data_IF_101213184767
#
_entry.id   IF_101213184767
#
_cell.length_a   1.000
_cell.length_b   1.000
_cell.length_c   1.000
_cell.angle_alpha   90.00
_cell.angle_beta   90.00
_cell.angle_gamma   90.00
#
_symmetry.space_group_name_H-M   'P 1'
#
loop_
_entity.id
_entity.type
_entity.pdbx_description
1 polymer ?
#
# COMPACT_ATOMS: atom_id res chain seq x y z
N UNK A 1 -16.03 -1.13 -12.14
CA UNK A 1 -14.75 -1.69 -12.27
C UNK A 1 -14.83 -3.38 -12.39
N UNK A 2 -13.79 -4.38 -13.28
CA UNK A 2 -13.65 -5.59 -13.82
C UNK A 2 -13.23 -6.56 -12.28
N UNK A 3 -13.95 -7.25 -11.84
CA UNK A 3 -13.61 -7.95 -10.69
C UNK A 3 -12.19 -9.04 -11.05
N UNK A 4 -11.81 -9.15 -11.74
CA UNK A 4 -10.12 -9.43 -12.29
C UNK A 4 -9.12 -8.65 -12.62
N UNK A 5 -9.40 -6.85 -12.02
CA UNK A 5 -8.55 -5.98 -11.14
C UNK A 5 -8.34 -5.88 -10.61
N UNK A 6 -6.53 -6.10 -10.38
CA UNK A 6 -5.93 -6.11 -9.36
C UNK A 6 -6.09 -4.87 -8.93
N UNK A 7 -6.69 -3.80 -7.93
CA UNK A 7 -6.74 -2.50 -7.60
C UNK A 7 -6.97 -2.42 -6.09
N UNK A 8 -6.65 -1.24 -6.24
CA UNK A 8 -6.93 -0.64 -4.38
C UNK A 8 -8.23 -1.50 -3.88
N UNK A 9 -9.30 -0.82 -4.67
CA UNK A 9 -11.02 -1.20 -4.70
C UNK A 9 -11.23 -2.44 -4.56
N UNK A 10 -10.04 -3.75 -4.71
CA UNK A 10 -10.90 -4.99 -5.09
C UNK A 10 -11.46 -5.43 -4.07
N UNK A 11 -11.07 -5.35 -2.69
CA UNK A 11 -11.69 -5.83 -1.57
C UNK A 11 -13.36 -5.52 -1.77
N UNK A 12 -13.87 -4.80 -2.05
CA UNK A 12 -15.40 -4.45 -2.34
C UNK A 12 -15.93 -5.76 -2.91
N UNK A 13 -15.40 -6.73 -3.55
CA UNK A 13 -16.03 -7.38 -3.70
C UNK A 13 -15.95 -8.67 -3.09
N UNK A 14 -14.98 -8.83 -2.26
CA UNK A 14 -15.23 -9.68 -1.66
C UNK A 14 -15.79 -9.38 -0.04
N UNK A 15 -15.94 -7.83 -0.12
CA UNK A 15 -16.88 -7.43 1.02
C UNK A 15 -18.38 -7.81 0.66
N UNK A 16 -18.68 -7.75 -0.92
CA UNK A 16 -20.18 -7.85 -1.43
C UNK A 16 -20.36 -9.73 -1.24
N UNK A 17 -19.24 -10.80 -1.23
CA UNK A 17 -19.39 -11.85 -1.39
C UNK A 17 -19.63 -12.17 0.26
N UNK A 18 -19.28 -11.47 1.32
CA UNK A 18 -18.78 -11.46 2.77
C UNK A 18 -20.59 -11.62 3.16
N UNK A 19 -21.29 -9.90 2.92
CA UNK A 19 -22.00 -9.80 3.08
C UNK A 19 -23.39 -10.70 2.79
N UNK A 20 -23.20 -11.35 1.56
CA UNK A 20 -24.24 -12.14 0.87
C UNK A 20 -24.63 -13.70 1.59
N UNK A 21 -23.44 -13.81 2.16
CA UNK A 21 -22.92 -15.33 2.89
C UNK A 21 -22.78 -15.35 4.52
N UNK A 22 -23.32 -14.16 4.65
CA UNK A 22 -23.97 -13.82 6.29
C UNK A 22 -22.62 -13.54 7.11
N UNK A 23 -21.44 -13.49 6.49
CA UNK A 23 -20.00 -12.54 7.23
C UNK A 23 -19.81 -11.08 7.10
N UNK A 24 -20.98 -10.48 7.30
CA UNK A 24 -20.93 -8.84 6.80
C UNK A 24 -20.41 -8.44 8.74
N UNK A 25 -19.97 -9.28 9.78
CA UNK A 25 -19.75 -8.67 11.30
C UNK A 25 -18.13 -9.35 11.07
N UNK A 26 -17.89 -9.25 10.34
CA UNK A 26 -16.24 -10.18 10.20
C UNK A 26 -15.42 -8.82 9.78
N UNK A 27 -14.34 -8.50 10.07
CA UNK A 27 -13.42 -7.42 9.23
C UNK A 27 -13.22 -7.80 8.10
N UNK A 28 -12.11 -6.72 7.28
CA UNK A 28 -11.22 -7.52 5.90
C UNK A 28 -9.84 -7.13 6.54
N UNK A 29 -8.88 -7.83 6.60
CA UNK A 29 -7.45 -7.48 6.47
C UNK A 29 -6.84 -7.23 5.33
N UNK A 30 -6.20 -6.09 4.80
CA UNK A 30 -5.60 -6.00 4.05
C UNK A 30 -3.69 -6.00 4.12
N UNK A 31 -3.64 -7.38 4.42
CA UNK A 31 -2.29 -7.87 4.06
C UNK A 31 -1.20 -6.99 3.83
N UNK A 32 -1.27 -6.31 3.01
CA UNK A 32 -0.16 -5.34 1.47
C UNK A 32 -0.72 -4.75 1.30
N UNK A 33 -0.15 -3.53 1.26
CA UNK A 33 -0.88 -2.32 0.65
C UNK A 33 0.28 -1.37 0.44
N UNK A 34 0.89 -1.17 -0.85
CA UNK A 34 1.50 -0.31 -1.46
C UNK A 34 1.84 0.51 -2.62
N UNK A 35 1.54 1.25 -3.50
CA UNK A 35 2.28 1.33 -5.01
C UNK A 35 4.25 1.43 -5.15
N UNK A 36 4.33 0.68 -6.26
CA UNK A 36 5.86 1.01 -6.81
C UNK A 36 6.30 2.12 -7.52
N UNK A 37 6.98 2.32 -6.80
CA UNK A 37 8.18 3.79 -7.47
C UNK A 37 9.33 2.95 -8.14
N UNK A 38 9.52 1.87 -8.83
CA UNK A 38 10.27 1.63 -9.41
C UNK A 38 10.83 2.14 -10.14
N UNK A 39 12.15 2.67 -10.56
CA UNK A 39 12.77 3.48 -11.18
C UNK A 39 12.84 2.96 -13.35
N UNK A 40 12.84 3.75 -14.16
CA UNK A 40 12.66 3.29 -15.53
C UNK A 40 13.90 2.21 -15.72
N UNK A 41 14.52 2.30 -15.54
CA UNK A 41 15.56 0.48 -15.94
C UNK A 41 15.19 -0.60 -14.77
N UNK A 42 13.92 -0.93 -14.05
CA UNK A 42 13.43 -2.10 -13.61
C UNK A 42 12.31 -1.82 -14.13
N UNK A 43 11.61 -3.64 -14.49
CA UNK A 43 10.22 -3.89 -14.96
C UNK A 43 9.50 -3.42 -13.88
N UNK A 44 8.43 -3.00 -14.70
CA UNK A 44 7.21 -2.14 -13.91
C UNK A 44 5.86 -3.50 -13.87
N UNK A 45 6.21 -4.64 -13.21
CA UNK A 45 5.58 -5.90 -13.16
C UNK A 45 4.49 -5.54 -12.37
N UNK A 46 4.46 -4.77 -11.27
CA UNK A 46 3.49 -4.60 -10.34
C UNK A 46 3.15 -2.88 -10.43
N UNK A 47 3.06 -2.58 -11.73
CA UNK A 47 2.92 -1.32 -12.24
C UNK A 47 3.94 -0.03 -11.53
N UNK A 48 3.76 0.69 -11.59
CA UNK A 48 4.84 2.35 -11.54
C UNK A 48 4.30 3.24 -10.94
N UNK A 49 5.01 4.05 -10.41
CA UNK A 49 4.36 5.13 -9.84
C UNK A 49 6.12 6.06 -9.67
N UNK A 50 5.68 8.30 -9.61
CA UNK A 50 7.21 8.17 -9.11
C UNK A 50 6.55 8.35 -7.67
N UNK A 51 7.99 8.65 -6.98
CA UNK A 51 8.42 8.87 -5.76
C UNK A 51 6.88 9.56 -4.87
N UNK A 52 7.13 11.11 -5.70
CA UNK A 52 5.53 11.88 -5.13
C UNK A 52 4.53 11.31 -5.44
N UNK A 53 4.01 10.21 -6.32
CA UNK A 53 2.60 9.74 -6.49
C UNK A 53 2.55 9.07 -5.18
N UNK A 54 3.69 7.87 -5.04
CA UNK A 54 3.76 6.84 -3.99
C UNK A 54 3.54 7.60 -2.96
N UNK A 55 4.33 8.68 -2.68
CA UNK A 55 4.26 9.51 -1.20
C UNK A 55 2.41 9.95 -1.09
N UNK A 56 2.23 10.32 -1.74
CA UNK A 56 0.55 11.11 -1.90
C UNK A 56 -0.30 10.55 -2.30
N UNK A 57 -0.16 8.79 -2.83
CA UNK A 57 -1.27 8.17 -3.12
C UNK A 57 -1.47 7.07 -1.61
N UNK A 58 -0.30 6.93 -0.38
CA UNK A 58 -0.28 5.79 0.27
C UNK A 58 -1.21 6.25 1.91
N UNK A 59 -0.77 8.31 1.93
CA UNK A 59 -1.94 8.58 2.96
C UNK A 59 -3.11 8.40 2.52
N UNK A 60 -3.32 8.79 1.42
CA UNK A 60 -5.23 8.84 0.93
C UNK A 60 -5.81 7.82 1.17
N UNK A 61 -4.84 6.48 1.02
CA UNK A 61 -5.34 5.36 0.94
C UNK A 61 -6.08 4.69 1.95
N UNK A 62 -5.22 5.06 3.03
CA UNK A 62 -6.00 5.23 4.38
C UNK A 62 -6.65 5.98 4.93
N UNK A 63 -6.92 7.28 4.12
CA UNK A 63 -7.98 8.04 4.63
C UNK A 63 -9.14 7.75 4.04
N UNK A 64 -8.83 7.05 2.79
CA UNK A 64 -9.95 6.42 1.87
C UNK A 64 -10.68 5.46 3.20
N UNK A 65 -9.86 4.19 3.54
CA UNK A 65 -10.29 3.58 4.53
C UNK A 65 -10.67 4.12 5.72
N UNK A 66 -10.86 4.77 6.17
CA UNK A 66 -10.98 5.19 7.62
C UNK A 66 -12.45 6.00 7.32
N UNK A 67 -12.44 6.84 5.91
CA UNK A 67 -13.70 7.56 5.72
C UNK A 67 -14.74 6.80 5.15
N UNK A 68 -14.31 5.61 4.37
CA UNK A 68 -15.29 4.42 2.98
C UNK A 68 -15.86 3.47 3.38
N UNK A 69 -14.14 2.90 4.37
CA UNK A 69 -14.72 1.33 4.68
C UNK A 69 -14.56 0.69 6.04
N UNK A 70 -15.53 0.66 6.74
CA UNK A 70 -15.56 0.77 8.31
C UNK A 70 -15.27 -0.80 8.62
N UNK A 71 -15.68 -1.26 7.53
CA UNK A 71 -15.32 -2.89 7.68
C UNK A 71 -14.03 -3.45 7.74
N UNK A 72 -12.88 -2.66 7.37
CA UNK A 72 -11.17 -2.74 7.32
C UNK A 72 -10.83 -2.49 8.31
N UNK A 73 -10.72 -3.79 9.00
CA UNK A 73 -10.32 -4.12 10.34
C UNK A 73 -8.44 -3.31 10.45
N UNK A 74 -7.93 -3.74 9.10
CA UNK A 74 -6.41 -3.51 9.05
C UNK A 74 -5.93 -3.92 8.28
N UNK A 75 -5.18 -2.47 7.61
CA UNK A 75 -4.08 -2.23 6.40
C UNK A 75 -3.09 -1.94 6.82
N UNK A 76 -1.97 -3.14 6.52
CA UNK A 76 -0.52 -3.22 6.27
C UNK A 76 -0.16 -2.29 5.34
N UNK A 77 1.04 -1.53 5.63
CA UNK A 77 2.07 -1.32 4.25
C UNK A 77 2.77 -2.22 3.79
N UNK A 78 3.19 -2.58 2.68
CA UNK A 78 4.32 -3.16 2.50
C UNK A 78 5.30 -2.93 1.58
N UNK A 79 6.51 -2.36 2.52
CA UNK A 79 7.29 -2.35 3.53
C UNK A 79 7.92 -1.43 3.98
N UNK A 80 8.51 -1.13 5.19
CA UNK A 80 9.05 -0.31 6.10
C UNK A 80 10.46 -0.45 5.03
N UNK A 81 11.24 -1.47 5.51
CA UNK A 81 12.12 -1.95 4.84
C UNK A 81 12.94 -3.63 4.76
N UNK A 82 13.51 -3.72 3.47
CA UNK A 82 14.30 -5.31 3.61
C UNK A 82 15.55 -5.35 4.77
N UNK A 83 15.80 -6.27 5.49
CA UNK A 83 16.82 -6.54 5.92
C UNK A 83 18.26 -6.33 4.96
N UNK A 84 18.55 -6.77 3.72
CA UNK A 84 19.45 -6.29 2.91
C UNK A 84 18.62 -5.64 1.48
N UNK A 85 20.27 -5.05 1.02
CA UNK A 85 19.97 -4.62 -0.68
C UNK A 85 19.94 -5.16 -1.04
N UNK A 86 19.83 -6.52 -1.17
CA UNK A 86 20.31 -7.67 -2.51
C UNK A 86 19.12 -7.14 -3.50
N UNK A 87 17.41 -7.06 -3.47
CA UNK A 87 16.77 -7.07 -4.34
C UNK A 87 17.02 -6.07 -5.12
N UNK A 88 17.35 -4.81 -4.31
CA UNK A 88 17.64 -3.29 -5.20
C UNK A 88 19.01 -3.69 -6.04
N UNK A 89 19.65 -4.35 -5.49
CA UNK A 89 21.10 -4.74 -6.88
C UNK A 89 20.40 -5.62 -7.91
N UNK A 90 19.63 -6.13 -7.74
CA UNK A 90 19.34 -7.69 -8.36
C UNK A 90 17.71 -6.92 -9.32
N UNK A 91 17.75 -5.32 -9.05
CA UNK A 91 16.89 -4.66 -10.03
C UNK A 91 15.77 -5.19 -9.64
N UNK A 92 15.15 -5.99 -8.61
CA UNK A 92 13.77 -6.29 -8.30
C UNK A 92 12.80 -5.52 -8.23
N UNK A 93 11.44 -5.95 -9.21
CA UNK A 93 10.61 -4.46 -8.67
C UNK A 93 10.30 -4.68 -7.43
N UNK A 94 10.18 -5.54 -6.72
CA UNK A 94 9.60 -5.61 -5.12
C UNK A 94 10.47 -4.81 -4.60
N UNK A 95 11.67 -4.44 -4.75
CA UNK A 95 12.57 -3.39 -3.87
C UNK A 95 11.86 -2.29 -3.83
N UNK A 96 10.70 -1.86 -4.65
CA UNK A 96 10.63 -0.17 -4.84
C UNK A 96 9.55 0.00 -4.24
N UNK A 97 8.75 -0.85 -3.23
CA UNK A 97 7.74 -0.51 -2.42
C UNK A 97 8.05 -0.12 -1.05
N UNK A 98 9.16 -0.27 -0.54
CA UNK A 98 9.67 0.43 0.74
C UNK A 98 9.67 1.95 0.67
N UNK A 99 9.80 2.30 2.22
CA UNK A 99 9.17 3.65 2.86
C UNK A 99 10.48 3.80 3.25
N UNK A 100 11.65 3.10 3.36
CA UNK A 100 12.88 3.51 3.69
C UNK A 100 14.32 2.55 2.85
N UNK A 101 15.02 3.08 2.08
CA UNK A 101 16.06 2.75 1.10
C UNK A 101 17.00 1.94 2.05
N UNK A 102 17.56 1.18 1.51
CA UNK A 102 19.02 -0.19 2.44
C UNK A 102 19.37 0.51 3.60
N UNK A 103 20.09 2.06 2.93
CA UNK A 103 20.80 2.59 3.97
C UNK A 103 19.98 3.45 5.45
N UNK A 104 18.74 2.94 5.56
CA UNK A 104 17.47 3.44 6.20
C UNK A 104 17.46 5.11 6.12
N UNK A 105 17.72 5.75 4.85
CA UNK A 105 17.27 6.96 4.20
C UNK A 105 15.79 6.99 3.68
N UNK A 106 15.28 7.92 4.68
CA UNK A 106 13.66 8.10 4.53
C UNK A 106 13.11 8.53 2.75
N UNK A 107 12.23 7.49 2.64
CA UNK A 107 11.81 8.05 1.50
C UNK A 107 10.74 8.99 1.63
N UNK A 108 10.28 10.07 0.50
CA UNK A 108 9.23 10.79 0.76
C UNK A 108 7.99 10.31 0.91
N UNK A 109 7.52 8.84 0.93
CA UNK A 109 6.38 8.31 1.30
C UNK A 109 6.26 7.94 2.89
N UNK A 110 8.09 8.12 3.40
CA UNK A 110 7.68 7.46 4.03
C UNK A 110 7.47 8.98 5.68
N UNK A 111 7.70 10.10 5.25
CA UNK A 111 7.63 11.24 5.77
C UNK A 111 6.18 11.57 5.08
N UNK A 112 5.61 11.53 4.74
CA UNK A 112 3.84 11.56 4.10
C UNK A 112 3.22 10.71 5.08
N UNK A 113 3.30 9.63 5.25
CA UNK A 113 3.34 8.68 6.56
C UNK A 113 2.83 8.82 7.99
N UNK A 114 4.22 9.83 8.41
CA UNK A 114 4.43 10.13 9.79
C UNK A 114 3.37 11.43 9.74
N UNK A 115 3.63 11.97 9.10
CA UNK A 115 2.76 13.58 9.12
C UNK A 115 1.49 13.36 9.00
N UNK A 116 1.56 12.02 8.35
CA UNK A 116 -0.28 11.45 8.65
C UNK A 116 -0.98 11.00 9.52
N UNK A 117 0.10 10.29 10.04
CA UNK A 117 -0.39 9.25 11.75
C UNK A 117 -0.52 10.79 12.86
N UNK A 118 0.64 11.92 12.44
CA UNK A 118 0.81 12.37 13.40
C UNK A 118 -0.59 13.41 13.26
N UNK A 119 -1.30 13.88 12.60
CA UNK A 119 -2.49 14.97 11.47
C UNK A 119 -3.62 13.78 12.58
N UNK A 120 -4.07 12.13 13.00
CA UNK A 120 -4.80 11.31 13.35
C UNK A 120 -4.27 10.84 14.98
N UNK A 121 -3.21 11.67 15.60
CA UNK A 121 -3.45 11.42 16.86
C UNK A 121 -3.84 13.53 17.57
N UNK A 122 -4.15 14.15 16.94
CA UNK A 122 -5.15 15.90 17.34
C UNK A 122 -6.39 15.29 17.38
#
# INVERSE_FOLDING_TARGET
>A
MHPRVINFSRHKFIRDLMVKNGDAHKPIWIAEMNWNAAPDNVEPRYGRVSLEQQARYLPLAYQRVIDEWPWIGVANTWYLKRATDQWEQNRQPEAYFRLLAPDFTPQPVYESMRDFTAGLAE
#
